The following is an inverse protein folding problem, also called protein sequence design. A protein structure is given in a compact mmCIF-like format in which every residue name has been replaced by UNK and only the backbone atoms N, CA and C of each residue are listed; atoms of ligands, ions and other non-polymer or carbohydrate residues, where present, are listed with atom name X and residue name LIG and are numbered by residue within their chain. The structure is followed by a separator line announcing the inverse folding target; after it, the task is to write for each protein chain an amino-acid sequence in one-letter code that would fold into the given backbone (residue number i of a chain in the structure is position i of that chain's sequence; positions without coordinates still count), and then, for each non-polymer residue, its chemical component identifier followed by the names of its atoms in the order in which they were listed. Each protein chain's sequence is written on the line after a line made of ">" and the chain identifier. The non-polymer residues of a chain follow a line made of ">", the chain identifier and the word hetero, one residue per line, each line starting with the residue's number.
data_IF_175885556627
#
_entry.id   IF_175885556627
#
_cell.length_a   1.000
_cell.length_b   1.000
_cell.length_c   1.000
_cell.angle_alpha   90.00
_cell.angle_beta   90.00
_cell.angle_gamma   90.00
#
_symmetry.space_group_name_H-M   'P 1'
#
loop_
_entity.id
_entity.type
_entity.pdbx_description
1 polymer ?
#
# COMPACT_ATOMS: atom_id res chain seq x y z
N UNK A 1 18.50 23.77 -18.38
CA UNK A 1 17.58 22.50 -18.80
C UNK A 1 16.86 22.16 -17.49
N UNK A 2 16.00 21.87 -17.67
CA UNK A 2 15.12 21.36 -16.10
C UNK A 2 15.30 19.55 -16.89
N UNK A 3 15.77 18.91 -15.79
CA UNK A 3 15.91 17.35 -16.05
C UNK A 3 13.73 16.67 -15.84
N UNK A 4 13.68 16.06 -17.09
CA UNK A 4 12.11 15.05 -16.56
C UNK A 4 12.27 14.55 -15.46
N UNK A 5 11.63 14.15 -14.48
CA UNK A 5 11.41 13.41 -13.76
C UNK A 5 10.57 11.98 -14.03
N UNK A 6 11.27 10.81 -14.30
CA UNK A 6 11.01 9.65 -14.98
C UNK A 6 10.16 9.30 -13.86
N UNK A 7 9.00 8.55 -14.10
CA UNK A 7 8.07 7.70 -13.38
C UNK A 7 8.66 6.64 -13.19
N UNK A 8 9.03 6.08 -11.95
CA UNK A 8 9.25 4.81 -11.54
C UNK A 8 8.57 4.07 -11.35
N UNK A 9 7.21 3.65 -12.10
CA UNK A 9 6.02 3.03 -11.65
C UNK A 9 6.01 1.65 -12.56
N UNK A 10 5.79 0.38 -12.20
CA UNK A 10 5.76 -0.83 -12.90
C UNK A 10 4.75 -0.39 -13.64
N UNK A 11 4.35 -0.44 -14.79
CA UNK A 11 3.63 0.03 -15.84
C UNK A 11 2.86 -1.28 -15.95
N UNK A 12 3.30 -2.70 -15.64
CA UNK A 12 2.44 -3.94 -15.98
C UNK A 12 1.92 -4.40 -15.16
N UNK A 13 1.75 -3.69 -13.85
CA UNK A 13 1.46 -3.72 -12.26
C UNK A 13 -0.54 -3.76 -12.75
N UNK A 14 -0.97 -4.67 -12.91
CA UNK A 14 -3.00 -4.36 -12.73
C UNK A 14 -3.36 -3.80 -11.42
N UNK A 15 -2.61 -3.80 -10.22
CA UNK A 15 -2.81 -3.11 -9.16
C UNK A 15 -2.50 -1.28 -8.79
N UNK A 16 -2.50 -0.65 -10.00
CA UNK A 16 -2.01 0.44 -9.83
C UNK A 16 -2.15 1.67 -8.62
N UNK A 17 -3.79 0.85 -8.46
CA UNK A 17 -4.57 2.00 -7.70
C UNK A 17 -5.37 0.80 -6.81
N UNK A 18 -5.13 0.58 -5.82
CA UNK A 18 -5.94 0.92 -4.33
C UNK A 18 -6.96 1.73 -4.07
N UNK A 19 -8.30 0.78 -4.00
CA UNK A 19 -9.68 1.79 -3.52
C UNK A 19 -9.76 1.56 -2.21
N UNK A 20 -11.08 2.25 -1.80
CA UNK A 20 -10.94 2.66 -0.54
C UNK A 20 -11.77 1.39 0.04
N UNK A 21 -11.53 0.95 1.52
CA UNK A 21 -12.58 0.12 1.82
C UNK A 21 -13.89 0.30 2.39
N UNK A 22 -14.30 1.61 2.29
CA UNK A 22 -15.24 1.83 2.33
C UNK A 22 -16.22 2.83 0.81
N UNK A 23 -15.52 2.94 -0.27
CA UNK A 23 -16.16 3.00 -1.61
C UNK A 23 -15.42 2.57 -2.40
N UNK A 24 -15.71 1.72 -3.22
CA UNK A 24 -14.85 1.09 -3.99
C UNK A 24 -14.90 2.29 -5.35
N UNK A 25 -15.38 2.91 -5.95
CA UNK A 25 -15.70 3.92 -6.64
C UNK A 25 -14.26 5.11 -6.45
N UNK A 26 -13.77 4.79 -5.63
CA UNK A 26 -12.62 6.29 -5.15
C UNK A 26 -11.55 5.26 -4.53
N UNK A 27 -10.45 6.31 -4.99
CA UNK A 27 -8.92 5.84 -4.57
C UNK A 27 -8.52 5.71 -2.94
N UNK A 28 -8.04 4.95 -2.05
CA UNK A 28 -7.87 5.06 -0.94
C UNK A 28 -7.17 6.14 -0.79
N UNK A 29 -7.75 6.91 0.07
CA UNK A 29 -6.47 8.38 0.67
C UNK A 29 -6.43 8.44 1.96
N UNK A 30 -5.22 9.08 2.21
CA UNK A 30 -4.92 9.67 3.81
C UNK A 30 -5.96 10.43 4.31
N UNK A 31 -6.34 11.18 3.38
CA UNK A 31 -6.99 12.17 3.76
C UNK A 31 -8.50 12.38 3.79
N UNK A 32 -9.14 10.97 3.25
CA UNK A 32 -10.49 10.56 3.18
C UNK A 32 -11.14 10.88 4.64
N UNK A 33 -12.27 11.57 4.97
CA UNK A 33 -12.93 11.51 6.29
C UNK A 33 -13.32 10.55 7.53
N UNK A 34 -13.70 9.33 6.56
CA UNK A 34 -13.70 8.16 7.40
C UNK A 34 -12.47 7.68 7.35
N UNK A 35 -12.20 7.26 8.66
CA UNK A 35 -11.36 6.40 8.70
C UNK A 35 -10.65 4.89 8.90
N UNK A 36 -12.09 4.50 8.76
CA UNK A 36 -12.06 3.29 7.87
C UNK A 36 -12.10 3.05 6.88
N UNK A 37 -11.96 3.94 5.96
CA UNK A 37 -11.50 3.69 4.31
C UNK A 37 -9.83 3.13 3.70
N UNK A 38 -9.25 3.56 4.74
CA UNK A 38 -7.65 3.26 4.80
C UNK A 38 -6.89 1.99 5.66
N UNK A 39 -5.87 1.36 5.71
CA UNK A 39 -5.00 1.26 6.53
C UNK A 39 -3.90 2.12 6.33
N UNK A 40 -3.78 2.42 8.03
CA UNK A 40 -2.51 2.91 7.81
C UNK A 40 -1.21 2.17 8.71
N UNK A 41 0.11 2.64 8.25
CA UNK A 41 1.58 1.67 8.58
C UNK A 41 1.31 1.79 9.62
N UNK A 42 0.70 2.60 10.69
CA UNK A 42 0.63 3.01 12.30
C UNK A 42 -0.61 2.27 12.85
N UNK A 43 -1.53 1.76 11.55
CA UNK A 43 -2.71 0.79 12.49
C UNK A 43 -2.14 0.01 13.76
N UNK A 44 -2.68 -0.32 14.44
CA UNK A 44 -2.73 -1.91 15.45
C UNK A 44 -2.98 -2.51 14.94
N UNK A 45 -2.55 -4.03 15.03
CA UNK A 45 -3.75 -5.32 14.68
C UNK A 45 -5.20 -5.31 15.08
N UNK A 46 -5.75 -4.41 15.98
CA UNK A 46 -7.47 -4.49 16.17
C UNK A 46 -7.86 -3.41 15.79
N UNK A 47 -6.97 -2.43 15.08
CA UNK A 47 -7.65 -1.77 14.68
C UNK A 47 -7.04 -1.80 12.75
N UNK A 48 -6.44 -2.69 12.56
CA UNK A 48 -6.52 -3.39 11.08
C UNK A 48 -7.63 -4.46 11.15
N UNK A 49 -7.72 -5.52 11.90
CA UNK A 49 -9.16 -5.97 11.82
C UNK A 49 -10.43 -5.46 11.80
N UNK A 50 -10.50 -4.55 12.79
CA UNK A 50 -11.49 -3.48 12.93
C UNK A 50 -11.99 -2.59 11.25
N UNK A 51 -11.23 -2.40 10.46
CA UNK A 51 -10.87 -1.69 9.23
C UNK A 51 -11.39 -3.36 7.86
N UNK A 52 -10.48 -3.70 7.79
CA UNK A 52 -11.02 -4.66 7.53
C UNK A 52 -12.00 -5.87 7.44
N UNK A 53 -12.66 -5.93 8.22
CA UNK A 53 -14.16 -6.21 8.89
C UNK A 53 -14.92 -5.41 8.19
N UNK A 54 -15.33 -4.59 8.65
CA UNK A 54 -16.02 -3.16 7.87
C UNK A 54 -15.88 -2.50 6.05
N UNK A 55 -14.93 -2.97 5.95
CA UNK A 55 -14.73 -2.98 4.29
C UNK A 55 -16.07 -3.17 3.40
N UNK A 56 -16.48 -2.86 2.75
CA UNK A 56 -17.82 -3.10 1.85
C UNK A 56 -17.09 -4.49 0.86
N UNK A 57 -18.44 -5.36 1.10
CA UNK A 57 -18.11 -6.36 0.31
C UNK A 57 -19.76 -6.59 -0.30
N UNK A 58 -19.68 -7.00 -1.70
CA UNK A 58 -21.10 -7.82 -1.52
C UNK A 58 -22.12 -8.66 -0.89
N UNK A 59 -23.30 -9.25 -1.22
CA UNK A 59 -24.20 -9.99 -0.48
C UNK A 59 -24.04 -11.61 -0.82
N UNK A 60 -22.82 -11.99 -2.22
CA UNK A 60 -22.55 -12.99 -2.63
C UNK A 60 -21.76 -13.79 -1.94
N UNK A 61 -22.27 -15.32 -2.05
CA UNK A 61 -21.24 -16.09 -0.70
C UNK A 61 -20.14 -16.90 -1.26
N UNK A 62 -19.93 -16.42 -2.49
CA UNK A 62 -18.64 -16.38 -3.13
C UNK A 62 -17.97 -15.92 -3.46
N UNK A 63 -16.43 -15.89 -3.77
CA UNK A 63 -15.56 -15.48 -4.15
C UNK A 63 -15.26 -15.57 -5.06
N UNK A 64 -15.31 -14.20 -5.95
CA UNK A 64 -14.88 -14.25 -7.60
C UNK A 64 -13.93 -12.74 -7.61
N UNK A 65 -13.12 -13.15 -8.67
CA UNK A 65 -12.36 -11.29 -9.00
C UNK A 65 -12.89 -11.28 -10.23
N UNK A 66 -13.48 -10.15 -10.26
CA UNK A 66 -14.01 -9.38 -11.24
C UNK A 66 -14.15 -8.13 -11.30
N UNK A 67 -13.58 -7.03 -11.68
CA UNK A 67 -13.26 -5.60 -10.77
C UNK A 67 -14.43 -4.69 -11.66
N UNK A 68 -15.21 -5.74 -12.50
CA UNK A 68 -16.38 -4.51 -13.02
C UNK A 68 -17.68 -5.19 -12.35
N UNK A 69 -17.90 -6.23 -12.28
CA UNK A 69 -19.01 -6.56 -11.50
C UNK A 69 -18.62 -6.08 -10.20
N UNK A 70 -17.67 -7.03 -9.27
CA UNK A 70 -17.15 -6.60 -7.68
C UNK A 70 -16.01 -6.04 -7.43
N UNK A 71 -15.76 -4.39 -7.51
CA UNK A 71 -15.25 -3.74 -7.75
C UNK A 71 -14.60 -3.65 -5.81
N UNK A 72 -15.47 -4.12 -5.29
CA UNK A 72 -14.79 -3.99 -3.83
C UNK A 72 -14.26 -5.14 -3.55
N UNK A 73 -14.77 -6.77 -3.96
CA UNK A 73 -14.19 -8.30 -3.68
C UNK A 73 -13.07 -7.79 -4.07
N UNK A 74 -12.56 -7.50 -5.17
CA UNK A 74 -11.69 -7.53 -6.39
C UNK A 74 -10.31 -6.77 -5.71
N UNK A 75 -11.50 -5.87 -5.56
CA UNK A 75 -10.23 -4.48 -4.50
C UNK A 75 -9.13 -5.11 -3.11
N UNK A 76 -10.18 -6.13 -2.42
CA UNK A 76 -10.09 -6.80 -1.36
C UNK A 76 -8.31 -7.99 -1.95
N UNK A 77 -9.27 -8.59 -2.90
CA UNK A 77 -8.03 -10.02 -3.64
C UNK A 77 -6.54 -9.02 -4.25
N UNK A 78 -7.41 -8.05 -4.84
CA UNK A 78 -6.04 -7.26 -5.32
C UNK A 78 -4.90 -6.77 -4.45
N UNK A 79 -5.63 -6.42 -2.95
CA UNK A 79 -4.39 -6.03 -2.22
C UNK A 79 -4.03 -7.38 -1.36
N UNK A 80 -4.55 -8.36 -1.38
CA UNK A 80 -3.80 -10.02 -0.69
C UNK A 80 -3.08 -10.03 -2.06
N UNK A 81 -2.97 -9.88 -2.99
CA UNK A 81 -2.25 -10.23 -4.46
C UNK A 81 -0.67 -9.74 -4.32
N UNK A 82 -1.16 -8.29 -3.77
CA UNK A 82 -0.02 -7.08 -3.83
C UNK A 82 0.94 -7.61 -2.74
N UNK A 83 0.23 -8.41 -1.92
CA UNK A 83 1.65 -8.88 -0.41
C UNK A 83 1.47 -10.04 -1.05
N UNK A 84 1.63 -10.73 -2.05
CA UNK A 84 2.41 -12.08 -2.52
C UNK A 84 1.17 -13.18 -1.76
N UNK A 85 -0.13 -12.93 -1.64
CA UNK A 85 -0.50 -14.27 -0.86
C UNK A 85 -0.93 -13.93 0.27
N UNK A 86 0.22 -13.35 0.83
CA UNK A 86 0.17 -12.60 2.30
C UNK A 86 -0.03 -14.66 3.00
N UNK A 87 -0.64 -14.41 4.16
CA UNK A 87 -0.62 -15.58 5.01
C UNK A 87 -0.64 -17.04 4.12
N UNK A 88 -1.33 -17.14 3.38
CA UNK A 88 -1.89 -18.18 2.21
C UNK A 88 -0.81 -18.68 1.46
N UNK A 89 0.52 -17.79 1.36
CA UNK A 89 1.98 -18.68 0.44
C UNK A 89 2.26 -19.92 1.31
N UNK A 90 1.75 -19.66 2.83
CA UNK A 90 2.73 -20.51 3.51
C UNK A 90 2.29 -22.05 3.73
N UNK A 91 0.67 -22.11 3.06
CA UNK A 91 0.15 -23.55 3.30
C UNK A 91 0.29 -23.78 1.39
N UNK A 92 1.32 -23.27 0.64
CA UNK A 92 1.13 -23.66 -1.08
C UNK A 92 2.15 -24.41 -1.29
N UNK A 93 2.36 -25.40 -2.50
CA UNK A 93 3.49 -25.92 -3.29
C UNK A 93 4.19 -24.83 -3.48
N UNK A 94 5.96 -24.32 -3.98
CA UNK A 94 6.48 -23.75 -4.93
C UNK A 94 5.61 -23.23 -6.33
N UNK A 95 5.29 -24.53 -6.68
CA UNK A 95 4.49 -24.01 -8.13
C UNK A 95 3.13 -23.04 -7.69
N UNK A 96 2.05 -23.50 -6.98
CA UNK A 96 1.24 -22.16 -6.54
C UNK A 96 1.83 -21.00 -5.89
N UNK A 97 3.00 -21.11 -5.09
CA UNK A 97 3.47 -19.55 -4.77
C UNK A 97 3.64 -18.51 -5.80
N UNK A 98 4.48 -18.91 -6.91
CA UNK A 98 4.64 -18.20 -7.89
C UNK A 98 3.20 -18.20 -8.83
N UNK A 99 1.85 -18.08 -8.15
CA UNK A 99 0.46 -17.39 -8.65
C UNK A 99 -0.28 -16.62 -7.72
N UNK A 100 0.72 -16.24 -6.36
CA UNK A 100 -0.08 -15.67 -5.50
C UNK A 100 0.04 -14.15 -5.70
N UNK A 101 0.33 -13.61 -7.09
CA UNK A 101 0.15 -12.32 -7.14
C UNK A 101 -1.45 -12.04 -8.17
N UNK A 102 -1.72 -13.19 -8.55
CA UNK A 102 -2.79 -13.39 -9.40
C UNK A 102 -4.21 -13.13 -8.81
N UNK A 103 -4.84 -12.68 -8.59
CA UNK A 103 -6.06 -12.47 -7.32
C UNK A 103 -6.99 -13.20 -7.87
N UNK A 104 -7.28 -13.69 -9.13
CA UNK A 104 -8.16 -14.73 -9.82
C UNK A 104 -7.62 -16.06 -8.83
N UNK A 105 -6.38 -16.56 -9.16
CA UNK A 105 -5.88 -17.78 -8.19
C UNK A 105 -6.69 -17.65 -6.89
N UNK A 106 -5.97 -16.44 -5.87
CA UNK A 106 -6.56 -16.64 -4.96
C UNK A 106 -7.88 -16.77 -4.64
N UNK A 107 -8.85 -16.15 -5.00
CA UNK A 107 -10.25 -16.04 -5.43
C UNK A 107 -10.21 -18.16 -5.02
N UNK A 108 -9.97 -18.55 -6.39
CA UNK A 108 -10.32 -19.98 -6.01
C UNK A 108 -9.54 -20.81 -5.13
N UNK A 109 -7.82 -20.33 -4.52
CA UNK A 109 -7.75 -20.57 -3.69
C UNK A 109 -8.75 -20.82 -2.30
N UNK A 110 -9.10 -20.02 -1.67
CA UNK A 110 -10.00 -19.04 -0.96
C UNK A 110 -11.40 -19.85 -0.83
N UNK A 111 -12.06 -19.99 -2.22
CA UNK A 111 -13.07 -21.79 -2.53
C UNK A 111 -12.67 -22.66 -1.77
N UNK A 112 -11.77 -23.12 -2.34
CA UNK A 112 -11.17 -24.57 -2.09
C UNK A 112 -10.91 -24.73 -0.58
N UNK A 113 -10.45 -23.93 0.09
CA UNK A 113 -9.80 -23.65 1.66
C UNK A 113 -10.12 -22.94 2.37
N UNK A 114 -11.15 -21.93 2.47
CA UNK A 114 -11.71 -21.13 3.17
C UNK A 114 -13.03 -20.91 3.76
N UNK A 115 -13.64 -21.98 2.72
CA UNK A 115 -15.08 -22.04 2.89
C UNK A 115 -16.21 -20.81 1.97
N UNK A 116 -14.82 -20.08 0.71
CA UNK A 116 -15.17 -19.32 -0.44
C UNK A 116 -16.71 -18.04 0.21
N UNK A 117 -16.10 -17.97 1.63
CA UNK A 117 -17.12 -16.66 2.37
C UNK A 117 -15.94 -15.25 2.19
N UNK A 118 -16.96 -14.31 2.30
CA UNK A 118 -16.10 -12.88 2.51
C UNK A 118 -15.51 -12.60 3.76
N UNK A 119 -16.10 -13.36 4.86
CA UNK A 119 -16.02 -13.50 6.25
C UNK A 119 -13.89 -14.09 5.87
N UNK A 120 -14.01 -15.25 4.93
CA UNK A 120 -12.39 -15.58 5.07
C UNK A 120 -11.63 -14.67 4.40
N UNK A 121 -11.92 -14.42 3.18
CA UNK A 121 -11.36 -13.41 2.54
C UNK A 121 -10.37 -11.58 3.48
N UNK A 122 -11.55 -11.18 4.46
CA UNK A 122 -11.42 -10.58 5.40
C UNK A 122 -10.12 -10.51 6.25
N UNK A 123 -10.69 -11.74 7.08
CA UNK A 123 -9.65 -12.80 7.79
C UNK A 123 -8.35 -12.84 7.29
N UNK A 124 -8.25 -13.87 6.18
CA UNK A 124 -7.25 -13.59 5.63
C UNK A 124 -5.71 -12.42 5.45
N UNK A 125 -6.97 -11.53 4.60
CA UNK A 125 -6.35 -10.19 4.36
C UNK A 125 -5.99 -9.51 5.61
N UNK A 126 -6.60 -9.42 6.54
CA UNK A 126 -6.25 -8.64 7.88
C UNK A 126 -5.03 -9.43 8.36
N UNK A 127 -4.87 -10.39 8.76
CA UNK A 127 -3.49 -11.34 8.84
C UNK A 127 -2.31 -11.56 7.91
N UNK A 128 -2.65 -11.15 6.63
CA UNK A 128 -1.63 -10.91 5.82
C UNK A 128 -0.96 -9.07 6.25
N UNK A 129 -1.94 -8.46 6.13
CA UNK A 129 -2.01 -7.23 6.20
C UNK A 129 -0.82 -6.51 7.73
N UNK A 130 -1.76 -7.32 9.05
CA UNK A 130 -0.69 -7.28 10.08
C UNK A 130 1.07 -7.67 9.96
N UNK A 131 1.08 -8.95 9.49
CA UNK A 131 2.71 -9.78 9.68
C UNK A 131 3.03 -8.84 8.31
N UNK A 132 2.65 -8.30 7.74
CA UNK A 132 3.60 -7.52 6.44
C UNK A 132 4.15 -6.07 7.17
N UNK A 133 3.19 -5.58 7.59
CA UNK A 133 3.51 -4.08 8.47
C UNK A 133 4.37 -4.17 9.94
N UNK A 134 4.22 -5.75 10.32
CA UNK A 134 5.28 -6.09 11.50
C UNK A 134 6.01 -5.24 11.98
N UNK A 135 7.36 -5.89 10.71
CA UNK A 135 8.92 -5.40 10.61
C UNK A 135 8.99 -3.86 10.19
N UNK A 136 7.69 -2.69 9.74
CA UNK A 136 7.90 -1.84 9.87
C UNK A 136 7.07 -1.15 10.50
N UNK A 137 6.64 -1.75 11.44
CA UNK A 137 6.01 -0.88 13.04
C UNK A 137 7.25 -1.05 13.95
N UNK A 138 7.87 -2.11 13.96
CA UNK A 138 8.85 -2.41 14.49
C UNK A 138 10.08 -1.70 14.46
N UNK A 139 10.30 -0.78 12.99
CA UNK A 139 11.81 0.13 13.08
C UNK A 139 11.09 1.43 13.19
N UNK A 140 9.87 1.66 13.15
CA UNK A 140 9.24 2.62 13.10
C UNK A 140 9.17 3.20 14.58
N UNK A 141 9.15 2.33 15.49
CA UNK A 141 9.00 2.70 16.98
C UNK A 141 10.39 2.92 18.08
N UNK A 142 11.32 1.79 16.78
CA UNK A 142 12.92 2.12 16.98
C UNK A 142 13.34 3.52 17.04
N UNK A 143 13.13 3.79 15.78
CA UNK A 143 13.57 5.07 14.89
C UNK A 143 13.22 6.14 15.73
N UNK A 144 11.94 6.36 16.05
CA UNK A 144 10.73 7.58 16.78
C UNK A 144 11.51 7.75 17.97
N UNK A 145 11.72 6.63 18.70
CA UNK A 145 12.62 6.82 19.83
C UNK A 145 14.19 7.10 19.99
N UNK A 146 14.60 6.76 19.11
CA UNK A 146 16.07 7.97 18.79
C UNK A 146 16.10 9.17 18.57
N UNK A 147 16.02 10.21 18.93
CA UNK A 147 15.83 11.49 18.64
C UNK A 147 17.55 11.81 18.07
N UNK A 148 18.34 11.13 18.78
CA UNK A 148 19.68 11.78 18.39
C UNK A 148 19.79 11.08 16.37
N UNK A 149 19.06 9.98 16.16
CA UNK A 149 19.29 9.65 14.62
C UNK A 149 18.62 10.76 14.17
N UNK A 150 16.91 11.30 14.44
CA UNK A 150 16.03 11.87 13.63
C UNK A 150 16.87 13.07 13.38
N UNK A 151 17.60 13.62 14.56
CA UNK A 151 18.29 14.87 14.16
C UNK A 151 19.29 14.97 13.08
N UNK A 152 20.18 13.87 13.29
CA UNK A 152 21.26 13.51 12.42
C UNK A 152 20.94 13.55 11.29
N UNK A 153 19.47 12.64 10.43
CA UNK A 153 19.07 12.54 9.53
C UNK A 153 18.35 13.80 8.88
N UNK A 154 17.78 14.56 9.46
CA UNK A 154 17.34 16.12 8.99
C UNK A 154 18.26 16.83 8.63
N UNK A 155 19.60 16.82 9.60
CA UNK A 155 20.55 17.77 9.11
C UNK A 155 21.56 17.45 7.71
N UNK A 156 21.70 15.96 7.53
CA UNK A 156 21.81 15.83 6.25
C UNK A 156 20.88 15.93 5.24
N UNK A 157 19.60 15.30 5.46
CA UNK A 157 18.53 15.97 4.50
C UNK A 157 18.64 17.26 4.03
N UNK A 158 18.87 18.10 5.16
CA UNK A 158 19.13 19.24 4.81
C UNK A 158 20.12 20.25 4.04
N UNK A 159 21.31 19.79 4.32
CA UNK A 159 22.83 19.82 3.42
C UNK A 159 22.13 19.16 2.21
N UNK A 160 21.81 18.35 1.81
CA UNK A 160 21.42 17.73 0.24
C UNK A 160 20.94 18.86 -0.47
N UNK A 161 20.01 18.73 0.01
CA UNK A 161 18.72 19.74 -0.29
C UNK A 161 18.97 20.86 -0.40
N UNK A 162 19.84 21.87 0.28
CA UNK A 162 20.44 23.06 0.37
C UNK A 162 21.42 23.29 -1.15
N UNK A 163 22.14 22.19 -1.07
CA UNK A 163 23.15 22.17 -2.02
C UNK A 163 22.60 22.13 -3.22
N UNK A 164 21.53 21.22 -3.96
CA UNK A 164 20.99 21.00 -4.84
C UNK A 164 19.95 22.19 -5.18
N UNK A 165 19.34 22.97 -4.46
CA UNK A 165 18.19 24.10 -4.40
C UNK A 165 19.36 25.35 -4.79
N UNK A 166 20.28 25.49 -4.04
CA UNK A 166 21.00 27.09 -4.36
C UNK A 166 21.99 26.84 -5.92
N UNK A 167 21.99 25.44 -6.35
CA UNK A 167 22.76 25.60 -7.70
C UNK A 167 21.29 25.98 -8.58
N UNK A 168 20.67 25.49 -8.78
CA UNK A 168 19.48 25.34 -9.57
C UNK A 168 19.01 27.16 -9.58
N UNK A 169 18.45 27.42 -7.68
CA UNK A 169 18.22 28.66 -7.76
C UNK A 169 19.32 29.93 -8.74
N UNK A 170 20.30 29.56 -8.23
CA UNK A 170 21.18 30.42 -8.79
C UNK A 170 21.46 30.77 -10.37
N UNK A 171 21.33 29.65 -10.76
CA UNK A 171 21.19 29.52 -12.62
C UNK A 171 19.80 30.41 -12.85
N UNK A 172 18.34 30.07 -12.41
CA UNK A 172 18.13 30.29 -12.50
C UNK A 172 18.10 32.32 -12.32
N UNK A 173 18.26 32.77 -10.76
CA UNK A 173 18.86 34.05 -11.05
C UNK A 173 19.49 34.62 -12.42
N UNK A 174 20.61 34.52 -12.76
CA UNK A 174 21.29 34.52 -13.81
C UNK A 174 20.85 34.42 -14.61
N UNK A 175 19.73 33.68 -15.39
CA UNK A 175 19.25 33.91 -16.40
C UNK A 175 18.05 34.63 -16.15
N UNK A 176 17.36 35.13 -15.08
CA UNK A 176 16.53 36.31 -15.22
C UNK A 176 17.33 37.58 -14.55
N UNK A 177 18.69 38.07 -14.35
CA UNK A 177 18.90 39.05 -14.65
C UNK A 177 19.05 39.30 -12.47
N UNK A 178 18.75 38.87 -12.32
CA UNK A 178 18.97 38.95 -10.45
C UNK A 178 19.71 38.19 -9.50
N UNK A 179 21.00 38.06 -10.55
CA UNK A 179 22.30 38.02 -9.62
C UNK A 179 22.50 39.20 -9.26
N UNK A 180 22.91 39.86 -8.01
CA UNK A 180 23.90 40.89 -7.87
C UNK A 180 25.44 40.34 -8.19
N UNK A 181 25.82 41.48 -8.70
CA UNK A 181 27.00 41.77 -9.43
C UNK A 181 28.35 41.04 -8.71
#
# INVERSE_FOLDING_TARGET
>A
MLRQVESVTDRTAESKRILSLRNPDRKMSKSAPDVNSRILLTDTPEQVHSKVKKAITDSLTTITFDPEARPAVSNLLQILAGLDGGILRSHLTDAEQVKCQDPAFLASLLRAYGGGSGAALKKALAESIIEELRPVQTEYARLVGDSGYLDKMERLGLEKARSRASRSISDVRKHLGLSHP
#
